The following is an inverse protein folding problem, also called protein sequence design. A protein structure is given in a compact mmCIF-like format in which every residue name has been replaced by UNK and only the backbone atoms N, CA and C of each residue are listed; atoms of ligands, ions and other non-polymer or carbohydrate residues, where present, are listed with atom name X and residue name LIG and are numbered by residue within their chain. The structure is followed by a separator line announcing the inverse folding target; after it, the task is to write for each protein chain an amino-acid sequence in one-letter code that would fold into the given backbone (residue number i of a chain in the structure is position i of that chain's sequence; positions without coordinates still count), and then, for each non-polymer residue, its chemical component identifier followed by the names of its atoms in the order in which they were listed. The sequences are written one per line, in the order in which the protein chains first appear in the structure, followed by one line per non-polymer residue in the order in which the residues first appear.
data_IF_978396733310
#
_entry.id   IF_978396733310
#
_cell.length_a   1.000
_cell.length_b   1.000
_cell.length_c   1.000
_cell.angle_alpha   90.00
_cell.angle_beta   90.00
_cell.angle_gamma   90.00
#
_symmetry.space_group_name_H-M   'P 1'
#
loop_
_entity.id
_entity.type
_entity.pdbx_description
1 polymer ?
#
# COMPACT_ATOMS: atom_id res chain seq x y z
N UNK A 1 -5.93 1.14 14.66
CA UNK A 1 -5.29 2.39 14.48
C UNK A 1 -5.95 3.55 15.77
N UNK A 2 -5.83 4.11 16.56
CA UNK A 2 -6.54 4.65 17.12
C UNK A 2 -6.01 6.40 17.02
N UNK A 3 -6.77 7.47 17.57
CA UNK A 3 -5.70 8.77 17.10
C UNK A 3 -7.11 9.76 18.17
N UNK A 4 -6.79 11.12 18.70
CA UNK A 4 -7.14 11.66 18.93
C UNK A 4 -8.47 12.60 17.76
N UNK A 5 -9.73 13.12 18.10
CA UNK A 5 -10.70 13.76 17.66
C UNK A 5 -9.71 14.25 16.68
N UNK A 6 -10.40 14.73 14.92
CA UNK A 6 -9.94 15.76 14.48
C UNK A 6 -9.79 17.30 15.40
N UNK A 7 -9.16 17.91 15.04
CA UNK A 7 -8.84 19.08 15.56
C UNK A 7 -8.55 19.09 17.31
N UNK A 8 -8.79 17.92 17.77
CA UNK A 8 -7.96 17.98 19.19
C UNK A 8 -6.51 16.92 19.01
N UNK A 9 -5.93 17.13 18.73
CA UNK A 9 -4.66 16.45 18.67
C UNK A 9 -3.78 17.43 19.66
N UNK A 10 -3.40 16.95 20.19
CA UNK A 10 -2.05 17.12 21.43
C UNK A 10 -1.06 18.38 20.42
N UNK A 11 -0.88 17.85 19.28
CA UNK A 11 0.33 18.30 18.81
C UNK A 11 0.20 19.29 17.52
N UNK A 12 0.48 20.48 17.48
CA UNK A 12 0.07 21.25 16.70
C UNK A 12 0.58 20.98 15.28
N UNK A 13 1.55 19.95 15.03
CA UNK A 13 1.31 19.27 13.83
C UNK A 13 0.16 18.80 13.21
N UNK A 14 -0.99 18.23 13.63
CA UNK A 14 -2.00 17.70 13.46
C UNK A 14 -1.50 15.96 13.02
N UNK A 15 -0.90 15.43 13.82
CA UNK A 15 0.07 14.59 13.45
C UNK A 15 -1.58 13.22 12.98
N UNK A 16 -2.77 13.09 13.60
CA UNK A 16 -4.13 12.81 13.33
C UNK A 16 -4.61 13.09 11.12
N UNK A 17 -4.50 13.47 11.04
CA UNK A 17 -4.55 13.84 9.44
C UNK A 17 -3.97 12.81 8.72
N UNK A 18 -2.11 13.50 9.34
CA UNK A 18 -1.29 12.58 8.59
C UNK A 18 -1.54 11.04 8.48
N UNK A 19 -1.80 10.74 9.76
CA UNK A 19 -2.28 9.31 10.01
C UNK A 19 -3.47 8.89 9.63
N UNK A 20 -4.18 10.02 9.08
CA UNK A 20 -5.65 9.82 8.11
C UNK A 20 -4.89 9.46 6.65
N UNK A 21 -4.41 10.13 5.68
CA UNK A 21 -3.57 9.80 4.76
C UNK A 21 -2.86 8.66 4.83
N UNK A 22 -1.90 8.39 5.54
CA UNK A 22 -1.28 7.21 5.81
C UNK A 22 -2.09 5.82 5.57
N UNK A 23 -3.36 6.43 6.27
CA UNK A 23 -4.24 4.84 6.09
C UNK A 23 -4.85 5.02 4.98
N UNK A 24 -5.07 6.01 4.48
CA UNK A 24 -5.93 5.84 2.94
C UNK A 24 -4.66 4.94 2.00
N UNK A 25 -3.77 5.28 1.93
CA UNK A 25 -2.29 4.90 1.34
C UNK A 25 -2.19 3.45 1.69
N UNK A 26 -2.28 3.10 2.77
CA UNK A 26 -2.34 2.04 3.37
C UNK A 26 -3.09 0.84 3.02
N UNK A 27 -4.23 1.15 2.82
CA UNK A 27 -5.58 0.51 2.50
C UNK A 27 -5.15 0.27 1.11
N UNK A 28 -4.39 1.14 0.38
CA UNK A 28 -4.51 0.59 -1.26
C UNK A 28 -3.20 -0.18 -1.74
N UNK A 29 -2.06 0.21 -0.53
CA UNK A 29 -0.89 -1.03 -0.63
C UNK A 29 -1.74 -2.81 -0.17
N UNK A 30 -2.18 -2.57 1.02
CA UNK A 30 -3.05 -3.74 1.09
C UNK A 30 -4.15 -4.48 -0.15
N UNK A 31 -4.77 -3.54 -0.92
CA UNK A 31 -5.65 -4.11 -1.82
C UNK A 31 -3.97 -4.40 -2.92
N UNK A 32 -3.50 -3.83 -3.29
CA UNK A 32 -2.49 -4.42 -4.57
C UNK A 32 -2.07 -5.62 -3.82
N UNK A 33 -1.50 -5.54 -2.80
CA UNK A 33 -0.83 -7.21 -2.59
C UNK A 33 -1.82 -8.18 -2.08
N UNK A 34 -2.86 -7.72 -2.28
CA UNK A 34 -3.86 -9.04 -1.97
C UNK A 34 -4.90 -9.55 -1.21
N UNK A 35 -4.65 -8.15 -0.23
CA UNK A 35 -5.20 -7.99 1.05
C UNK A 35 -6.24 -7.85 1.17
N UNK A 36 -7.95 -7.77 1.87
CA UNK A 36 -8.61 -7.25 1.92
C UNK A 36 -8.92 -5.78 3.12
N UNK A 37 -8.60 -4.50 2.57
CA UNK A 37 -8.75 -3.34 2.93
C UNK A 37 -9.59 -3.01 4.31
N UNK A 38 -10.18 -3.90 4.37
CA UNK A 38 -10.84 -3.77 5.55
C UNK A 38 -10.34 -4.30 6.90
N UNK A 39 -8.78 -4.99 6.78
CA UNK A 39 -8.03 -5.77 7.77
C UNK A 39 -7.52 -4.35 8.56
N UNK A 40 -7.75 -3.10 7.88
CA UNK A 40 -6.68 -1.86 8.57
C UNK A 40 -8.17 -0.50 8.66
N UNK A 41 -8.36 0.16 10.32
CA UNK A 41 -9.28 0.48 10.20
C UNK A 41 -8.45 2.07 11.27
N UNK A 42 -8.90 2.97 11.16
CA UNK A 42 -8.70 4.31 11.87
C UNK A 42 -9.85 4.18 12.34
N UNK A 43 -9.82 4.94 13.99
CA UNK A 43 -11.00 5.33 14.76
C UNK A 43 -10.39 6.57 15.75
N UNK A 44 -11.30 6.93 15.68
CA UNK A 44 -10.94 8.56 16.80
C UNK A 44 -11.52 8.21 17.99
N UNK A 45 -10.65 8.18 19.02
CA UNK A 45 -11.41 7.49 20.20
C UNK A 45 -10.63 9.16 21.10
N UNK A 46 -10.94 9.81 22.16
CA UNK A 46 -10.54 10.50 23.55
C UNK A 46 -10.36 9.75 24.50
N UNK A 47 -9.17 10.36 25.40
CA UNK A 47 -9.22 9.40 26.39
C UNK A 47 -9.92 9.26 27.73
N UNK A 48 -11.21 9.72 27.51
CA UNK A 48 -12.43 9.82 28.22
C UNK A 48 -13.47 8.82 27.69
N UNK A 49 -13.37 8.40 26.79
CA UNK A 49 -14.26 7.54 25.82
C UNK A 49 -14.02 5.82 25.85
N UNK A 50 -13.80 5.58 27.42
CA UNK A 50 -13.22 4.39 27.55
C UNK A 50 -14.26 3.29 26.69
N UNK A 51 -15.77 3.68 27.13
CA UNK A 51 -16.98 2.85 26.75
C UNK A 51 -16.74 2.42 25.09
N UNK A 52 -16.82 3.63 24.86
CA UNK A 52 -15.95 3.58 23.07
C UNK A 52 -15.23 2.79 22.56
N UNK A 53 -14.12 2.98 23.33
CA UNK A 53 -13.18 2.14 22.54
C UNK A 53 -13.32 0.72 23.08
N UNK A 54 -13.64 -0.07 23.68
CA UNK A 54 -14.75 -1.39 24.21
C UNK A 54 -15.18 -1.61 23.28
N UNK A 55 -16.42 -0.96 22.90
CA UNK A 55 -17.08 -1.29 21.74
C UNK A 55 -16.46 -1.61 20.26
N UNK A 56 -15.56 -0.42 20.08
CA UNK A 56 -14.97 -0.14 18.60
C UNK A 56 -13.87 -1.66 18.67
N UNK A 57 -13.21 -2.00 19.77
CA UNK A 57 -12.34 -2.82 19.84
C UNK A 57 -12.95 -4.47 19.75
N UNK A 58 -14.29 -4.09 20.02
CA UNK A 58 -15.08 -5.86 19.88
C UNK A 58 -15.62 -5.43 18.61
N UNK A 59 -16.48 -4.44 18.21
CA UNK A 59 -16.60 -4.91 16.76
C UNK A 59 -15.79 -4.98 15.46
N UNK A 60 -14.46 -4.15 16.16
CA UNK A 60 -13.48 -4.45 14.96
C UNK A 60 -12.87 -6.14 14.78
N UNK A 61 -13.12 -6.60 16.06
CA UNK A 61 -12.36 -8.47 16.77
C UNK A 61 -12.88 -8.97 16.00
N UNK A 62 -15.05 -8.79 15.62
CA UNK A 62 -16.05 -9.49 15.35
C UNK A 62 -15.71 -9.15 13.51
N UNK A 63 -15.81 -8.36 13.45
CA UNK A 63 -15.29 -8.02 11.86
C UNK A 63 -14.02 -9.49 11.54
N UNK A 64 -12.82 -8.99 12.24
CA UNK A 64 -11.80 -9.88 11.48
C UNK A 64 -12.25 -11.05 11.94
N UNK A 65 -12.49 -11.57 13.03
CA UNK A 65 -13.05 -12.95 13.10
C UNK A 65 -13.79 -13.56 11.96
N UNK A 66 -14.87 -12.48 11.21
CA UNK A 66 -15.51 -13.21 9.98
C UNK A 66 -14.75 -13.10 8.67
N UNK A 67 -13.88 -11.97 8.57
CA UNK A 67 -12.85 -12.37 7.41
C UNK A 67 -11.64 -13.26 7.45
N UNK A 68 -11.55 -14.03 8.80
CA UNK A 68 -10.98 -15.10 9.31
C UNK A 68 -9.31 -14.58 8.73
N UNK A 69 -8.54 -15.75 9.03
CA UNK A 69 -6.99 -15.36 8.91
C UNK A 69 -6.55 -14.82 7.69
N UNK A 70 -5.51 -13.55 7.66
CA UNK A 70 -5.05 -12.68 6.17
C UNK A 70 -4.24 -13.90 5.43
N UNK A 71 -4.54 -13.50 4.08
CA UNK A 71 -3.96 -14.40 3.17
C UNK A 71 -4.24 -15.63 2.64
N UNK A 72 -4.79 -16.22 3.63
CA UNK A 72 -5.65 -17.70 3.45
C UNK A 72 -6.78 -17.51 2.94
N UNK A 73 -8.01 -16.26 3.78
CA UNK A 73 -8.79 -16.50 2.57
C UNK A 73 -9.21 -15.06 1.39
N UNK A 74 -8.36 -15.16 1.45
CA UNK A 74 -7.75 -13.91 0.35
C UNK A 74 -7.53 -14.75 -1.04
N UNK A 75 -6.83 -16.01 -1.01
CA UNK A 75 -6.44 -16.88 -1.81
C UNK A 75 -5.22 -16.38 -1.77
N UNK A 76 -4.45 -15.50 -1.42
CA UNK A 76 -2.86 -15.31 -1.87
C UNK A 76 -2.01 -15.99 -1.63
N UNK A 77 -1.27 -16.49 -2.15
CA UNK A 77 0.25 -17.09 -2.61
C UNK A 77 0.91 -16.73 -0.98
N UNK A 78 1.06 -17.26 -0.60
CA UNK A 78 1.69 -16.84 0.89
C UNK A 78 3.14 -16.19 0.32
N UNK A 79 4.26 -16.83 -0.59
CA UNK A 79 5.19 -16.05 -1.21
C UNK A 79 4.93 -14.40 -1.71
N UNK A 80 3.79 -14.24 -2.32
CA UNK A 80 3.20 -13.16 -3.15
C UNK A 80 2.75 -12.02 -1.99
N UNK A 81 2.55 -12.59 -0.53
CA UNK A 81 2.27 -11.45 0.23
C UNK A 81 3.61 -11.11 1.15
N UNK A 82 3.79 -12.03 1.38
CA UNK A 82 5.78 -11.71 1.51
C UNK A 82 6.37 -11.03 0.95
N UNK A 83 6.39 -10.95 -0.89
CA UNK A 83 7.04 -9.71 -1.68
C UNK A 83 6.50 -8.68 -1.61
N UNK A 84 5.51 -8.77 -1.59
CA UNK A 84 4.25 -7.13 -1.13
C UNK A 84 4.71 -6.24 0.40
N UNK A 85 4.77 -7.28 1.27
CA UNK A 85 4.87 -6.56 2.24
C UNK A 85 6.44 -5.90 2.57
N UNK A 86 7.39 -6.99 2.08
CA UNK A 86 8.68 -6.41 1.82
C UNK A 86 8.87 -5.26 0.93
N UNK A 87 8.20 -5.19 0.26
CA UNK A 87 8.26 -4.26 -0.97
C UNK A 87 8.04 -2.80 -0.38
N UNK A 88 6.81 -2.95 0.26
CA UNK A 88 6.15 -1.95 1.11
C UNK A 88 6.61 -1.25 2.18
N UNK A 89 7.39 -2.58 2.64
CA UNK A 89 8.72 -1.84 3.84
C UNK A 89 9.82 -0.82 3.05
N UNK A 90 10.61 -1.62 1.98
CA UNK A 90 11.49 -1.03 1.38
C UNK A 90 10.95 0.33 0.99
N UNK A 91 9.79 0.89 0.82
CA UNK A 91 9.35 1.90 0.45
C UNK A 91 8.61 2.54 1.33
N UNK A 92 8.84 2.57 2.66
CA UNK A 92 8.35 3.49 3.55
C UNK A 92 9.02 4.99 3.32
N UNK A 93 10.39 4.67 3.19
CA UNK A 93 10.89 6.24 3.08
C UNK A 93 9.89 7.36 2.20
N UNK A 94 10.27 6.51 1.20
CA UNK A 94 9.24 7.28 -0.68
C UNK A 94 7.66 7.68 0.08
N UNK A 95 7.42 6.76 0.60
CA UNK A 95 5.61 6.55 0.83
C UNK A 95 5.61 7.87 1.35
N UNK A 96 6.47 8.12 2.81
CA UNK A 96 6.59 9.72 3.61
C UNK A 96 7.11 10.72 3.17
N UNK A 97 7.76 10.41 1.84
CA UNK A 97 8.29 12.15 1.27
C UNK A 97 6.88 11.90 0.43
N UNK A 98 5.93 11.46 -0.37
CA UNK A 98 4.78 11.36 -1.57
C UNK A 98 4.12 11.49 -0.43
N UNK A 99 3.58 11.28 0.58
CA UNK A 99 2.77 12.24 1.83
C UNK A 99 2.82 13.61 1.86
N UNK A 100 3.97 13.74 1.99
CA UNK A 100 4.41 15.11 2.37
C UNK A 100 4.40 16.04 1.27
N UNK A 101 4.61 15.26 0.53
CA UNK A 101 5.09 16.50 -0.83
C UNK A 101 3.76 16.83 -1.79
N UNK A 102 2.93 15.41 -1.78
CA UNK A 102 1.90 15.41 -3.10
C UNK A 102 0.46 15.11 -2.44
N UNK A 103 0.34 14.45 -1.15
CA UNK A 103 -0.79 14.35 -0.81
C UNK A 103 -0.79 15.07 0.86
N UNK A 104 -0.32 16.12 1.59
CA UNK A 104 -0.83 16.62 2.32
C UNK A 104 -1.44 17.64 1.88
N UNK A 105 -2.67 17.42 2.90
CA UNK A 105 -4.30 18.46 2.36
C UNK A 105 -4.30 18.88 4.15
N UNK A 106 -4.28 20.70 3.84
CA UNK A 106 -4.15 21.07 4.93
C UNK A 106 -5.00 21.60 5.96
N UNK A 107 -6.15 20.43 5.52
CA UNK A 107 -7.66 20.74 6.22
C UNK A 107 -8.48 19.07 6.33
N UNK A 108 -9.43 19.27 7.27
CA UNK A 108 -10.47 18.37 7.85
C UNK A 108 -10.45 17.29 7.12
N UNK A 109 -11.57 16.34 8.06
CA UNK A 109 -11.18 14.82 7.82
C UNK A 109 -12.16 14.94 6.66
N UNK A 110 -12.94 15.45 6.54
CA UNK A 110 -13.74 15.29 5.36
C UNK A 110 -13.13 15.78 3.94
N UNK A 111 -12.32 16.86 4.01
CA UNK A 111 -11.28 16.83 2.65
C UNK A 111 -10.69 15.36 2.46
N UNK A 112 -10.23 15.12 3.07
CA UNK A 112 -9.44 13.65 3.46
C UNK A 112 -10.06 13.11 2.21
N UNK A 113 -11.00 12.81 3.14
CA UNK A 113 -12.22 11.49 2.87
C UNK A 113 -12.92 12.11 1.24
N UNK A 114 -13.23 13.49 0.66
CA UNK A 114 -13.37 13.56 -0.48
C UNK A 114 -12.40 13.76 -1.29
N UNK A 115 -10.94 13.72 -1.21
CA UNK A 115 -9.95 13.72 -1.82
C UNK A 115 -9.72 12.37 -2.41
N UNK A 116 -9.00 11.35 -1.26
CA UNK A 116 -9.38 10.32 -1.51
C UNK A 116 -10.23 9.37 -2.06
N UNK A 117 -11.70 9.15 -1.69
CA UNK A 117 -12.44 9.12 -2.61
C UNK A 117 -12.87 9.22 -3.82
N UNK A 118 -12.05 10.67 -3.97
CA UNK A 118 -12.28 10.56 -5.83
C UNK A 118 -11.45 10.20 -6.93
N UNK A 119 -11.80 10.06 -8.00
CA UNK A 119 -11.23 9.43 -9.09
C UNK A 119 -9.53 10.09 -9.49
N UNK A 120 -9.50 11.21 -8.94
CA UNK A 120 -8.15 11.93 -9.24
C UNK A 120 -7.24 11.42 -8.01
N UNK A 121 -7.61 11.60 -6.80
CA UNK A 121 -7.28 11.33 -5.17
C UNK A 121 -6.34 9.58 -5.49
N UNK A 122 -7.46 8.51 -6.09
CA UNK A 122 -7.05 7.44 -6.21
C UNK A 122 -5.81 7.12 -7.64
N UNK A 123 -6.30 8.49 -8.59
CA UNK A 123 -5.29 7.61 -9.83
C UNK A 123 -3.93 8.04 -9.42
N UNK A 124 -3.60 9.65 -8.48
CA UNK A 124 -2.74 10.07 -8.31
C UNK A 124 -1.80 8.80 -6.88
N UNK A 125 -2.53 8.01 -6.24
CA UNK A 125 -2.24 7.17 -5.33
C UNK A 125 -1.84 5.88 -6.05
N UNK A 126 -2.20 5.44 -7.03
CA UNK A 126 -1.83 4.60 -8.07
C UNK A 126 -0.51 4.87 -8.40
N UNK A 127 -0.64 5.78 -9.45
CA UNK A 127 0.72 6.16 -10.01
C UNK A 127 1.89 6.77 -9.02
N UNK A 128 1.43 7.24 -7.67
CA UNK A 128 2.67 7.68 -7.02
C UNK A 128 3.41 6.40 -6.35
N UNK A 129 2.48 5.83 -5.54
CA UNK A 129 2.99 4.76 -4.52
C UNK A 129 2.68 3.15 -5.21
N UNK A 130 1.54 2.81 -5.56
CA UNK A 130 1.08 1.82 -6.29
C UNK A 130 1.86 0.91 -7.33
N UNK A 131 2.41 2.02 -8.81
CA UNK A 131 3.25 1.55 -9.37
C UNK A 131 4.91 1.80 -8.88
N UNK A 132 4.94 2.03 -7.58
CA UNK A 132 6.33 2.29 -7.45
C UNK A 132 6.61 0.96 -6.71
N UNK A 133 5.44 0.84 -5.88
CA UNK A 133 5.59 -0.81 -4.94
C UNK A 133 5.30 -2.03 -6.33
N UNK A 134 4.90 -1.88 -7.00
CA UNK A 134 4.75 -2.97 -8.02
C UNK A 134 6.47 -3.12 -8.68
N UNK A 135 7.34 -1.94 -8.65
CA UNK A 135 8.63 -1.85 -9.66
C UNK A 135 9.30 -2.37 -8.56
N UNK A 136 9.39 -2.02 -7.31
CA UNK A 136 9.79 -2.47 -5.67
C UNK A 136 9.78 -4.13 -5.80
N UNK A 137 8.30 -4.58 -6.06
CA UNK A 137 8.22 -6.07 -5.92
C UNK A 137 8.78 -6.94 -6.82
N UNK A 138 8.87 -5.96 -8.03
CA UNK A 138 9.48 -6.63 -9.42
C UNK A 138 11.01 -7.19 -9.03
N UNK A 139 11.70 -5.95 -8.98
CA UNK A 139 13.40 -5.48 -8.18
C UNK A 139 13.70 -6.68 -7.49
N UNK A 140 12.85 -6.88 -5.94
CA UNK A 140 12.65 -7.78 -5.40
C UNK A 140 12.73 -9.58 -5.71
N UNK A 141 11.84 -9.59 -7.19
CA UNK A 141 11.71 -10.52 -8.07
C UNK A 141 13.07 -11.12 -8.07
N UNK A 142 13.48 -9.89 -8.94
CA UNK A 142 14.37 -10.49 -10.04
C UNK A 142 16.06 -10.64 -9.14
N UNK A 143 16.50 -9.72 -8.17
CA UNK A 143 17.23 -10.29 -6.72
C UNK A 143 17.38 -11.31 -6.64
N UNK A 144 16.13 -12.53 -6.89
CA UNK A 144 16.30 -13.72 -6.95
C UNK A 144 16.96 -14.44 -7.51
N UNK A 145 16.83 -13.31 -8.74
CA UNK A 145 17.65 -14.54 -9.97
C UNK A 145 16.60 -14.21 -11.41
N UNK A 146 16.95 -14.19 -12.46
CA UNK A 146 16.53 -13.80 -13.69
C UNK A 146 15.34 -14.48 -14.07
N UNK A 147 14.17 -13.65 -14.59
CA UNK A 147 12.69 -13.93 -14.65
C UNK A 147 12.07 -13.31 -15.94
N UNK A 148 11.14 -14.45 -16.68
CA UNK A 148 10.25 -13.21 -17.79
C UNK A 148 9.73 -12.87 -17.11
N UNK A 149 8.89 -11.82 -18.42
CA UNK A 149 7.51 -10.93 -18.11
C UNK A 149 6.67 -12.19 -17.52
N UNK A 150 6.42 -13.34 -17.98
CA UNK A 150 4.89 -14.26 -17.59
C UNK A 150 5.44 -14.93 -16.34
N UNK A 151 6.75 -14.77 -15.81
CA UNK A 151 7.02 -15.40 -14.64
C UNK A 151 6.50 -14.61 -13.71
N UNK A 152 7.17 -13.35 -13.65
CA UNK A 152 6.83 -11.90 -12.81
C UNK A 152 5.26 -11.75 -12.85
N UNK A 153 4.46 -11.61 -14.28
CA UNK A 153 3.17 -11.67 -13.89
C UNK A 153 2.23 -12.55 -12.99
N UNK A 154 2.71 -13.85 -13.54
CA UNK A 154 1.94 -15.12 -12.37
C UNK A 154 2.43 -15.09 -11.11
N UNK A 155 3.77 -14.46 -10.90
CA UNK A 155 4.00 -14.19 -9.51
C UNK A 155 3.09 -13.13 -8.88
N UNK A 156 3.25 -12.10 -9.05
CA UNK A 156 2.68 -10.84 -8.72
C UNK A 156 0.69 -10.57 -8.61
N UNK A 157 0.55 -11.42 -9.69
CA UNK A 157 -1.07 -11.36 -10.17
C UNK A 157 -1.12 -10.24 -11.13
N UNK A 158 0.20 -9.59 -11.79
CA UNK A 158 -0.12 -8.11 -13.04
C UNK A 158 -0.66 -9.22 -14.23
N UNK A 159 -0.83 -8.40 -14.86
CA UNK A 159 -1.27 -8.37 -16.48
C UNK A 159 0.20 -8.48 -17.43
N UNK A 160 1.03 -9.31 -18.41
CA UNK A 160 2.03 -9.23 -19.12
C UNK A 160 2.50 -7.45 -19.45
N UNK A 161 1.26 -6.59 -19.78
CA UNK A 161 0.81 -5.46 -20.26
C UNK A 161 1.68 -4.07 -19.09
N UNK A 162 1.05 -4.67 -17.70
CA UNK A 162 1.24 -4.04 -16.35
C UNK A 162 3.32 -4.20 -15.82
N UNK A 163 3.15 -5.84 -16.30
CA UNK A 163 4.59 -6.15 -15.87
C UNK A 163 5.65 -5.41 -16.83
N UNK A 164 5.48 -5.51 -18.38
CA UNK A 164 6.18 -4.68 -19.15
C UNK A 164 5.99 -3.28 -19.29
N UNK A 165 5.45 -2.52 -18.75
CA UNK A 165 5.44 -1.45 -18.78
C UNK A 165 6.53 -0.93 -17.08
N UNK A 166 6.39 -1.49 -16.30
CA UNK A 166 7.05 -1.22 -15.29
C UNK A 166 8.79 -1.67 -15.78
N UNK A 167 8.98 -2.89 -16.69
CA UNK A 167 10.31 -3.27 -16.74
C UNK A 167 10.74 -2.10 -17.52
N UNK A 168 10.02 -1.75 -18.35
CA UNK A 168 10.47 -0.50 -19.42
C UNK A 168 10.83 0.65 -18.36
N UNK A 169 10.18 1.39 -17.71
CA UNK A 169 10.47 2.07 -16.66
C UNK A 169 11.97 1.85 -16.16
N UNK A 170 11.97 0.74 -15.20
CA UNK A 170 12.76 0.22 -14.83
C UNK A 170 14.21 0.15 -15.73
N UNK A 171 14.17 -0.55 -16.91
CA UNK A 171 15.52 -0.29 -17.56
C UNK A 171 15.68 0.59 -18.07
N UNK A 172 15.12 1.72 -18.62
CA UNK A 172 15.17 3.45 -18.82
C UNK A 172 16.49 3.80 -17.57
N UNK A 173 15.68 3.52 -16.40
CA UNK A 173 16.74 3.89 -15.04
C UNK A 173 17.57 3.27 -14.40
N UNK A 174 18.31 2.09 -15.99
CA UNK A 174 19.37 1.19 -15.77
C UNK A 174 19.82 0.22 -14.34
N UNK A 175 18.39 0.12 -13.58
CA UNK A 175 18.26 -1.12 -12.58
C UNK A 175 17.77 -2.42 -13.33
N UNK A 176 17.40 -2.71 -14.24
CA UNK A 176 16.90 -3.75 -14.86
C UNK A 176 17.76 -4.08 -16.50
N UNK A 177 18.36 -5.13 -16.67
CA UNK A 177 18.55 -5.66 -17.70
C UNK A 177 18.30 -6.28 -18.52
N UNK A 178 18.04 -6.90 -19.54
CA UNK A 178 17.28 -7.88 -20.35
C UNK A 178 18.36 -9.13 -21.30
N UNK A 179 18.22 -9.83 -21.26
CA UNK A 179 18.91 -10.79 -21.96
C UNK A 179 18.37 -11.36 -22.81
N UNK A 180 18.64 -11.07 -24.44
CA UNK A 180 18.05 -11.19 -25.91
C UNK A 180 18.27 -13.13 -26.30
N UNK A 181 19.16 -13.28 -25.34
CA UNK A 181 19.35 -14.77 -25.81
C UNK A 181 19.08 -15.88 -24.46
N UNK A 182 18.72 -15.53 -23.42
CA UNK A 182 17.35 -16.35 -22.49
C UNK A 182 16.37 -15.41 -22.40
N UNK A 183 15.43 -14.62 -23.07
CA UNK A 183 14.81 -14.26 -23.19
C UNK A 183 13.70 -13.78 -21.90
N UNK A 184 15.06 -13.24 -20.79
CA UNK A 184 14.88 -12.94 -19.66
C UNK A 184 15.65 -11.48 -18.86
N UNK A 185 14.69 -11.02 -17.79
CA UNK A 185 15.41 -9.66 -16.96
C UNK A 185 16.24 -10.52 -16.02
N UNK A 186 17.08 -9.19 -15.82
CA UNK A 186 18.00 -9.54 -14.41
C UNK A 186 17.85 -7.95 -13.78
N UNK A 187 18.30 -8.07 -12.26
CA UNK A 187 19.21 -6.62 -12.04
C UNK A 187 20.12 -6.55 -12.66
N UNK A 188 20.59 -5.11 -13.25
CA UNK A 188 21.66 -4.90 -13.83
C UNK A 188 23.14 -4.43 -13.13
#
# INVERSE_FOLDING_TARGET
IGGCWPGECHYITEGNYDALGMVHVAKAILEHVGLNPDRLRLEWVSASEGIRFAEVMNDFARKLTKLGPAGKVEGTEANRLQIGLDAATRLIPYIRLVLAQRLKLRRSEEEYLRFFGSEEGKRLVRQTIVDELARTEISLLLERGPLSTGEIGKSLGLSASEVSSHLIGLSRHGLVRYDEGAKRFAVA
#
